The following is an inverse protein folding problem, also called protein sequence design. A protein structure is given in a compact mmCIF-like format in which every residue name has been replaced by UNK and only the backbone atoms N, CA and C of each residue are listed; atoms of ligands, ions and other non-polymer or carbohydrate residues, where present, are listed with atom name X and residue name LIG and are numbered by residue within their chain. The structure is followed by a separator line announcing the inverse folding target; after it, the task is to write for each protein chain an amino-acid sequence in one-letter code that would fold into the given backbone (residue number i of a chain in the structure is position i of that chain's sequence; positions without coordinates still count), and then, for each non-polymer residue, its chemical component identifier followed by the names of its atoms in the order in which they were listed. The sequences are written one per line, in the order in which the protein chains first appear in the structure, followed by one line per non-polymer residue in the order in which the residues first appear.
data_IF_427444107971
#
_entry.id   IF_427444107971
#
_cell.length_a   1.000
_cell.length_b   1.000
_cell.length_c   1.000
_cell.angle_alpha   90.00
_cell.angle_beta   90.00
_cell.angle_gamma   90.00
#
_symmetry.space_group_name_H-M   'P 1'
#
loop_
_entity.id
_entity.type
_entity.pdbx_description
1 polymer ?
#
# COMPACT_ATOMS: atom_id res chain seq x y z
N UNK A 1 -7.35 -7.68 -1.06
CA UNK A 1 -6.37 -7.11 -1.77
C UNK A 1 -4.93 -7.43 -1.88
N UNK A 2 -4.84 -7.60 -2.89
CA UNK A 2 -3.15 -8.01 -3.51
C UNK A 2 -2.15 -6.64 -3.00
N UNK A 3 -0.80 -6.85 -2.47
CA UNK A 3 0.13 -6.10 -2.62
C UNK A 3 0.53 -5.17 -4.38
N UNK A 4 0.13 -6.38 -5.11
CA UNK A 4 0.47 -5.73 -6.55
C UNK A 4 -0.68 -4.76 -7.21
N UNK A 5 -1.90 -5.33 -6.20
CA UNK A 5 -3.36 -4.50 -6.76
C UNK A 5 -3.23 -3.21 -6.07
N UNK A 6 -2.93 -3.04 -4.73
CA UNK A 6 -2.50 -1.57 -4.51
C UNK A 6 -1.55 -0.88 -4.88
N UNK A 7 -0.33 -1.72 -5.28
CA UNK A 7 0.60 -0.64 -5.98
C UNK A 7 0.69 -0.24 -7.59
N UNK A 8 -0.67 -1.30 -7.73
CA UNK A 8 -0.73 -0.69 -9.07
C UNK A 8 -1.73 0.56 -9.31
N UNK A 9 -2.62 0.79 -7.97
CA UNK A 9 -3.72 1.90 -8.03
C UNK A 9 -2.92 3.26 -7.50
N UNK A 10 -2.18 2.73 -6.57
CA UNK A 10 -1.61 3.93 -6.01
C UNK A 10 -0.64 4.62 -7.08
N UNK A 11 0.20 4.23 -7.86
CA UNK A 11 1.09 4.21 -9.05
C UNK A 11 -0.23 5.41 -10.15
N UNK A 12 -1.22 4.63 -10.20
CA UNK A 12 -2.06 5.53 -10.98
C UNK A 12 -2.71 6.46 -10.29
N UNK A 13 -2.66 6.76 -9.27
CA UNK A 13 -2.41 8.02 -8.72
C UNK A 13 -1.75 9.17 -8.31
N UNK A 14 -0.35 9.06 -9.00
CA UNK A 14 0.68 9.62 -9.32
C UNK A 14 1.29 9.58 -7.98
N UNK A 15 1.35 8.50 -7.59
CA UNK A 15 2.08 8.47 -5.83
C UNK A 15 3.00 7.23 -6.51
N UNK A 16 4.02 6.81 -5.52
CA UNK A 16 5.12 5.86 -5.37
C UNK A 16 4.69 4.91 -4.23
N UNK A 17 5.43 4.21 -4.45
CA UNK A 17 5.40 2.78 -3.74
C UNK A 17 7.18 2.59 -3.44
N UNK A 18 7.21 3.13 -1.88
CA UNK A 18 8.47 2.19 -1.30
C UNK A 18 8.13 1.27 -0.52
N UNK A 19 8.33 -0.12 -1.43
CA UNK A 19 8.47 -1.14 -0.61
C UNK A 19 9.88 -1.58 0.07
N UNK A 20 9.68 -1.60 1.86
CA UNK A 20 10.46 -2.15 2.67
C UNK A 20 10.05 -3.19 3.26
N UNK A 21 10.98 -3.86 3.87
CA UNK A 21 10.42 -5.23 4.58
C UNK A 21 9.41 -5.79 5.35
N UNK A 22 9.41 -4.41 6.37
CA UNK A 22 8.02 -4.84 7.66
C UNK A 22 7.20 -3.06 7.06
N UNK A 23 7.09 -2.41 6.56
CA UNK A 23 6.09 -1.74 5.74
C UNK A 23 6.49 -1.34 4.07
N UNK A 24 5.26 -1.04 3.74
CA UNK A 24 5.17 -0.33 2.72
C UNK A 24 4.49 1.15 2.84
N UNK A 25 5.86 2.14 1.83
CA UNK A 25 5.64 3.86 2.62
C UNK A 25 4.88 4.12 1.13
N UNK A 26 4.09 4.71 1.04
CA UNK A 26 3.63 5.52 -0.11
C UNK A 26 4.02 7.02 -0.57
N UNK A 27 4.68 7.25 -1.31
CA UNK A 27 5.31 8.46 -0.98
C UNK A 27 5.15 9.45 -2.66
N UNK A 28 5.26 11.02 -2.30
CA UNK A 28 4.86 11.67 -3.41
C UNK A 28 5.86 11.90 -4.01
N UNK A 29 5.78 12.84 -5.53
CA UNK A 29 6.88 12.78 -6.32
C UNK A 29 8.19 13.40 -5.89
N UNK A 30 8.26 13.86 -4.72
CA UNK A 30 9.28 14.14 -4.09
C UNK A 30 10.25 13.78 -3.21
N UNK A 31 9.51 12.14 -3.11
CA UNK A 31 9.83 10.92 -2.46
C UNK A 31 9.40 11.34 -0.92
N UNK A 32 8.90 12.49 -0.45
CA UNK A 32 8.69 12.14 0.87
C UNK A 32 7.23 11.21 1.56
N UNK A 33 7.39 10.70 2.30
CA UNK A 33 5.83 9.97 2.88
C UNK A 33 4.87 10.44 2.83
N UNK A 34 3.97 9.86 2.16
CA UNK A 34 2.67 9.92 2.60
C UNK A 34 1.85 9.38 3.68
N UNK A 35 1.84 8.27 4.07
CA UNK A 35 1.61 7.27 4.56
C UNK A 35 2.55 5.72 4.56
N UNK A 36 2.20 4.94 5.81
CA UNK A 36 2.81 3.86 5.57
C UNK A 36 1.79 2.68 6.36
N UNK A 37 2.01 1.40 5.89
CA UNK A 37 0.85 0.29 5.75
C UNK A 37 1.83 -0.74 6.57
N UNK A 38 1.78 -1.31 7.44
CA UNK A 38 2.41 -2.64 7.85
C UNK A 38 2.21 -3.70 7.25
N UNK A 39 3.20 -4.63 6.85
CA UNK A 39 3.39 -5.97 6.30
C UNK A 39 3.52 -6.68 7.59
N UNK A 40 3.57 -6.68 8.59
CA UNK A 40 3.55 -7.42 9.41
C UNK A 40 2.06 -7.70 10.47
N UNK A 41 1.54 -6.69 10.52
CA UNK A 41 0.25 -6.53 10.84
C UNK A 41 -0.78 -5.91 10.70
N UNK A 42 -1.62 -6.66 10.84
CA UNK A 42 -3.29 -6.25 9.85
C UNK A 42 -3.87 -4.82 10.74
N UNK A 43 -4.09 -4.13 10.02
CA UNK A 43 -4.72 -3.15 9.99
C UNK A 43 -3.85 -1.51 11.05
N UNK A 44 -2.65 -1.37 10.82
CA UNK A 44 -1.73 -0.92 11.38
C UNK A 44 -1.26 0.05 10.07
N UNK A 45 -1.72 1.36 10.27
CA UNK A 45 -1.69 2.11 8.79
C UNK A 45 -0.62 3.94 9.78
N UNK A 46 -0.24 4.31 9.43
CA UNK A 46 0.40 5.16 9.88
C UNK A 46 -0.03 6.62 8.83
N UNK A 47 -0.70 7.67 9.49
CA UNK A 47 -0.84 9.13 8.22
C UNK A 47 -0.51 10.22 9.00
N UNK A 48 0.27 10.06 9.66
CA UNK A 48 0.85 11.10 10.40
C UNK A 48 1.92 12.02 9.83
N UNK A 49 1.86 11.80 8.26
CA UNK A 49 2.94 12.56 7.73
C UNK A 49 2.53 13.94 6.83
N UNK A 50 2.86 15.37 7.18
CA UNK A 50 2.55 16.59 6.38
C UNK A 50 1.90 16.29 4.90
N UNK A 51 2.80 15.28 4.31
CA UNK A 51 2.18 14.90 2.76
C UNK A 51 0.94 14.26 2.90
N UNK A 52 0.47 13.88 3.96
CA UNK A 52 -0.64 13.10 3.84
C UNK A 52 -1.95 14.07 3.75
N UNK A 53 -1.12 14.85 5.32
CA UNK A 53 -2.14 15.95 5.15
C UNK A 53 -2.34 16.79 4.07
N UNK A 54 -1.54 17.32 3.71
CA UNK A 54 -1.75 17.98 2.09
C UNK A 54 -1.98 17.57 0.89
N UNK A 55 -2.66 16.23 0.51
CA UNK A 55 -3.09 16.00 -0.51
C UNK A 55 -4.96 16.42 -0.75
N UNK A 56 -4.45 17.01 -1.56
CA UNK A 56 -6.22 17.03 -2.58
C UNK A 56 -6.96 16.01 -1.50
N UNK A 57 -8.52 16.67 -1.29
CA UNK A 57 -9.41 15.88 -0.26
C UNK A 57 -9.61 14.91 -0.80
N UNK A 58 -10.09 14.91 -2.45
CA UNK A 58 -10.58 13.36 -3.22
C UNK A 58 -9.55 12.49 -3.51
N UNK A 59 -7.96 12.85 -3.74
CA UNK A 59 -7.14 11.73 -3.36
C UNK A 59 -6.84 11.94 -1.85
N UNK A 60 -6.89 12.27 -1.14
CA UNK A 60 -6.74 11.61 0.16
C UNK A 60 -7.92 10.35 0.58
N UNK A 61 -8.97 11.01 0.11
CA UNK A 61 -10.48 10.01 0.29
C UNK A 61 -9.98 8.52 -0.58
N UNK A 62 -9.91 8.76 -1.81
CA UNK A 62 -9.11 7.65 -2.43
C UNK A 62 -8.29 6.87 -1.76
N UNK A 63 -7.25 7.52 -1.35
CA UNK A 63 -6.15 7.18 -1.22
C UNK A 63 -6.27 5.47 0.78
N UNK A 64 -7.41 6.36 1.02
CA UNK A 64 -7.42 5.94 2.49
C UNK A 64 -8.47 4.99 2.33
N UNK A 65 -9.42 4.82 1.16
CA UNK A 65 -10.10 4.01 1.21
C UNK A 65 -9.10 2.86 0.69
N UNK A 66 -7.96 3.02 0.01
CA UNK A 66 -7.12 1.75 -0.54
C UNK A 66 -6.54 1.08 0.78
N UNK A 67 -5.76 1.99 0.84
CA UNK A 67 -4.73 1.22 2.51
C UNK A 67 -4.89 0.61 3.53
N UNK A 68 -7.07 1.03 3.99
CA UNK A 68 -7.80 0.28 4.67
C UNK A 68 -7.88 -1.23 4.14
N UNK A 69 -8.28 -0.87 3.02
CA UNK A 69 -8.64 -2.30 2.07
C UNK A 69 -7.66 -3.58 1.86
N UNK A 70 -6.29 -2.70 2.08
CA UNK A 70 -5.09 -3.61 1.33
C UNK A 70 -4.76 -4.11 3.26
N UNK A 71 -5.37 -3.19 4.45
CA UNK A 71 -4.33 -3.55 5.71
C UNK A 71 -5.59 -4.15 6.24
N UNK A 72 -7.13 -4.48 6.32
CA UNK A 72 -7.88 -5.17 6.42
C UNK A 72 -7.52 -6.77 5.81
N UNK A 73 -7.16 -6.78 4.89
CA UNK A 73 -6.62 -8.28 3.99
C UNK A 73 -5.99 -9.06 4.87
N UNK A 74 -5.92 -9.87 4.68
CA UNK A 74 -5.48 -11.13 6.12
C UNK A 74 -3.78 -11.35 5.18
N UNK A 75 -2.60 -11.31 5.98
CA UNK A 75 -1.37 -10.98 5.39
C UNK A 75 -1.14 -11.87 4.20
N UNK A 76 -1.70 -13.47 4.27
CA UNK A 76 -1.39 -14.19 3.54
C UNK A 76 -2.21 -14.19 2.78
N UNK A 77 -2.80 -13.50 2.11
CA UNK A 77 -3.71 -13.03 1.70
C UNK A 77 -3.27 -11.95 0.08
N UNK A 78 -2.69 -11.26 1.13
CA UNK A 78 -1.91 -9.78 0.29
C UNK A 78 -1.24 -10.54 -0.69
N UNK A 79 -0.16 -11.48 -0.64
CA UNK A 79 0.77 -12.07 -1.46
C UNK A 79 0.01 -12.44 -2.93
N UNK A 80 0.93 -13.02 -3.56
CA UNK A 80 0.59 -13.01 -4.94
C UNK A 80 0.89 -14.48 -4.54
N UNK A 81 0.00 -15.34 -5.54
CA UNK A 81 -0.48 -16.54 -5.78
C UNK A 81 0.82 -17.07 -6.54
N UNK A 82 1.30 -18.44 -5.96
CA UNK A 82 2.69 -18.63 -6.22
C UNK A 82 2.76 -20.07 -6.91
N UNK A 83 2.12 -19.87 -8.43
CA UNK A 83 1.69 -20.73 -8.78
C UNK A 83 2.51 -22.21 -9.34
N UNK A 84 4.28 -20.97 -9.77
CA UNK A 84 5.06 -22.11 -10.43
C UNK A 84 5.65 -23.46 -9.30
N UNK A 85 4.91 -23.45 -7.83
CA UNK A 85 5.10 -24.50 -7.42
C UNK A 85 4.43 -25.29 -7.73
N UNK A 86 3.70 -25.25 -9.56
CA UNK A 86 2.88 -26.30 -9.82
C UNK A 86 4.04 -27.12 -10.47
N UNK A 87 4.75 -26.87 -11.16
CA UNK A 87 5.90 -27.24 -11.53
C UNK A 87 6.41 -28.24 -11.37
N UNK A 88 6.08 -28.66 -10.92
CA UNK A 88 6.85 -29.83 -10.38
C UNK A 88 5.99 -30.39 -11.22
N UNK A 89 6.87 -30.82 -11.07
CA UNK A 89 6.49 -32.02 -11.61
C UNK A 89 7.00 -32.66 -11.48
#
# INVERSE_FOLDING_TARGET
MKYSEFERTVKSMGLFINDREDEIYVEDDSQFPVLTVSKLDEMVIDTEYPSFIELPYGKKDTLLILVVTLAKTPLAEREEEKLYNVIFP
#
